data_IF_375031220013
#
_entry.id   IF_375031220013
#
_cell.length_a   1.000
_cell.length_b   1.000
_cell.length_c   1.000
_cell.angle_alpha   90.00
_cell.angle_beta   90.00
_cell.angle_gamma   90.00
#
_symmetry.space_group_name_H-M   'P 1'
#
loop_
_entity.id
_entity.type
_entity.pdbx_description
1 polymer ?
#
# COMPACT_ATOMS: atom_id res chain seq x y z
N UNK A 1 -29.35 20.68 5.48
CA UNK A 1 -29.01 21.61 4.48
C UNK A 1 -29.28 22.96 4.83
N UNK A 2 -28.40 23.94 5.16
CA UNK A 2 -28.48 24.78 5.83
C UNK A 2 -27.76 26.37 4.71
N UNK A 3 -28.60 26.94 4.37
CA UNK A 3 -28.30 28.04 3.34
C UNK A 3 -27.62 28.86 3.95
N UNK A 4 -26.21 29.09 3.41
CA UNK A 4 -25.43 30.32 3.62
C UNK A 4 -25.37 31.63 3.22
N UNK A 5 -25.38 32.40 3.98
CA UNK A 5 -25.90 34.02 4.12
C UNK A 5 -24.96 34.50 3.76
N UNK A 6 -25.55 35.60 2.95
CA UNK A 6 -24.99 36.94 2.35
C UNK A 6 -23.57 37.09 2.55
N UNK A 7 -22.68 37.45 1.29
CA UNK A 7 -21.68 38.29 1.17
C UNK A 7 -21.63 39.56 1.43
N UNK A 8 -20.61 39.81 2.01
CA UNK A 8 -20.18 41.02 2.77
C UNK A 8 -19.68 42.28 1.90
N UNK A 9 -20.44 43.91 2.31
CA UNK A 9 -19.43 44.69 1.43
C UNK A 9 -18.22 45.18 1.47
N UNK A 10 -17.38 44.89 0.73
CA UNK A 10 -15.93 45.56 0.88
C UNK A 10 -16.09 47.27 0.49
N UNK A 11 -15.33 47.91 1.63
CA UNK A 11 -15.65 48.93 1.90
C UNK A 11 -14.16 49.12 2.28
N UNK A 12 -13.28 49.62 1.22
CA UNK A 12 -12.01 50.05 1.45
C UNK A 12 -12.10 51.93 1.06
N UNK A 13 -11.32 52.71 2.42
CA UNK A 13 -11.62 53.81 2.38
C UNK A 13 -9.97 53.84 2.17
N UNK A 14 -9.74 54.87 1.17
CA UNK A 14 -8.40 55.63 1.40
C UNK A 14 -7.98 56.61 2.28
N UNK A 15 -7.16 56.55 2.74
CA UNK A 15 -6.62 57.87 3.71
C UNK A 15 -6.78 59.50 3.22
N UNK A 16 -7.06 60.55 4.56
CA UNK A 16 -6.38 61.60 4.36
C UNK A 16 -5.53 62.03 4.63
N UNK A 17 -4.64 62.46 4.49
CA UNK A 17 -3.36 63.31 5.27
C UNK A 17 -2.65 64.43 4.50
N UNK A 18 -3.43 65.99 4.79
CA UNK A 18 -2.87 67.20 4.78
C UNK A 18 -3.02 68.22 5.96
N UNK A 19 -2.38 68.43 6.59
CA UNK A 19 -1.89 69.39 7.39
C UNK A 19 -2.18 70.38 7.51
N UNK A 20 -2.49 70.49 9.01
CA UNK A 20 -2.77 72.40 9.45
C UNK A 20 -2.21 73.27 9.33
N UNK A 21 -2.28 74.69 8.75
CA UNK A 21 -1.43 75.34 9.51
C UNK A 21 -2.27 76.37 10.23
N UNK A 22 -1.77 76.87 11.50
CA UNK A 22 -2.49 77.15 12.69
C UNK A 22 -1.19 78.56 12.22
N UNK A 23 -2.38 79.91 11.56
CA UNK A 23 -1.92 81.26 12.05
C UNK A 23 -3.37 81.64 13.24
N UNK A 24 -2.09 82.21 14.06
CA UNK A 24 -2.94 82.66 15.28
C UNK A 24 -2.60 83.93 14.83
N UNK A 25 -4.29 84.82 14.74
CA UNK A 25 -3.64 86.44 14.88
C UNK A 25 -4.39 86.80 15.99
N UNK A 26 -4.27 88.12 16.45
CA UNK A 26 -4.06 88.09 18.03
C UNK A 26 -5.79 89.00 18.32
N UNK A 27 -6.47 88.41 19.59
CA UNK A 27 -7.01 89.25 20.51
C UNK A 27 -6.01 90.83 20.34
N UNK A 28 -6.46 91.70 19.79
CA UNK A 28 -6.63 93.34 19.95
C UNK A 28 -8.37 93.55 20.41
N UNK A 29 -8.12 94.02 21.81
CA UNK A 29 -9.27 94.96 22.32
C UNK A 29 -8.65 96.47 21.58
N UNK A 30 -9.85 96.67 21.19
CA UNK A 30 -9.74 97.94 20.73
C UNK A 30 -11.28 98.64 20.70
N UNK A 31 -11.56 98.81 22.14
CA UNK A 31 -13.08 99.44 22.22
C UNK A 31 -12.74 101.35 21.24
N UNK A 32 -12.72 100.76 20.10
CA UNK A 32 -13.17 101.82 19.35
C UNK A 32 -14.59 102.56 18.68
N UNK A 33 -15.60 102.89 19.30
CA UNK A 33 -17.18 103.30 18.95
C UNK A 33 -16.72 103.83 17.71
N UNK A 34 -16.71 103.03 16.53
CA UNK A 34 -16.62 103.29 15.39
C UNK A 34 -18.16 103.14 15.21
N UNK A 35 -19.08 105.10 15.09
CA UNK A 35 -19.82 105.83 14.91
C UNK A 35 -19.78 105.04 12.78
N UNK A 36 -20.38 104.38 12.44
CA UNK A 36 -20.27 103.88 11.36
C UNK A 36 -20.36 104.99 10.08
N UNK A 37 -19.84 104.88 8.54
CA UNK A 37 -20.52 105.93 8.34
C UNK A 37 -22.26 105.70 7.72
N UNK A 38 -22.95 106.81 8.10
CA UNK A 38 -24.03 106.91 8.01
C UNK A 38 -24.88 106.69 6.81
N UNK A 39 -25.78 105.92 6.86
CA UNK A 39 -26.36 104.72 5.53
C UNK A 39 -26.78 105.89 4.74
N UNK A 40 -27.14 105.17 3.75
CA UNK A 40 -27.59 105.98 2.45
C UNK A 40 -29.11 106.54 3.25
N UNK A 41 -29.73 105.96 4.22
CA UNK A 41 -31.40 106.30 4.98
C UNK A 41 -31.17 106.74 5.59
N UNK A 42 -30.07 106.94 6.17
CA UNK A 42 -29.73 108.26 7.33
C UNK A 42 -28.96 109.74 6.47
N UNK A 43 -28.20 109.39 5.44
CA UNK A 43 -28.08 110.82 5.11
C UNK A 43 -29.56 111.15 3.90
N UNK A 44 -30.47 110.52 3.64
CA UNK A 44 -31.61 110.93 3.02
C UNK A 44 -32.70 111.50 4.51
N UNK A 45 -32.54 110.43 5.47
CA UNK A 45 -33.15 111.53 6.50
C UNK A 45 -32.20 112.86 7.13
N UNK A 46 -31.01 113.21 6.95
CA UNK A 46 -30.61 114.03 7.49
C UNK A 46 -30.87 115.10 6.28
N UNK A 47 -30.89 114.88 4.86
CA UNK A 47 -31.49 116.39 4.31
C UNK A 47 -32.38 116.39 4.07
N UNK A 48 -33.89 115.66 4.42
CA UNK A 48 -35.07 115.86 4.90
C UNK A 48 -34.86 117.26 6.17
N UNK A 49 -34.25 116.63 7.20
CA UNK A 49 -34.28 117.30 8.65
C UNK A 49 -33.45 118.89 8.23
N UNK A 50 -32.86 118.85 7.52
CA UNK A 50 -31.81 120.19 7.22
C UNK A 50 -32.84 121.14 6.07
N UNK A 51 -33.44 120.58 5.06
CA UNK A 51 -34.24 121.60 4.26
C UNK A 51 -35.59 122.00 5.54
N UNK A 52 -35.93 121.15 6.18
CA UNK A 52 -36.85 121.40 7.65
C UNK A 52 -36.45 122.43 8.27
N UNK A 53 -35.16 122.24 8.68
CA UNK A 53 -34.36 123.53 9.27
C UNK A 53 -34.13 124.39 8.40
N UNK A 54 -34.39 124.66 7.21
CA UNK A 54 -34.10 126.12 6.53
C UNK A 54 -35.51 126.44 6.45
N UNK A 55 -36.56 126.12 6.19
CA UNK A 55 -37.79 126.47 6.42
C UNK A 55 -38.40 126.94 7.93
N UNK A 56 -37.68 126.52 9.04
CA UNK A 56 -38.01 126.87 10.48
C UNK A 56 -37.07 128.46 10.55
N UNK A 57 -35.90 128.55 9.82
CA UNK A 57 -35.08 130.38 9.53
C UNK A 57 -35.54 131.35 8.64
N UNK A 58 -36.80 131.18 8.05
CA UNK A 58 -38.03 132.36 7.10
C UNK A 58 -37.93 133.21 8.12
N UNK A 59 -38.11 134.18 7.70
CA UNK A 59 -38.69 135.34 8.39
C UNK A 59 -39.86 135.80 8.53
N UNK A 60 -40.30 136.09 10.20
CA UNK A 60 -41.93 136.01 10.25
C UNK A 60 -42.87 137.00 9.98
N UNK A 61 -43.49 136.17 8.74
CA UNK A 61 -44.73 136.92 8.20
C UNK A 61 -45.74 136.30 8.00
N UNK A 62 -46.90 136.09 9.32
CA UNK A 62 -47.72 135.81 9.31
C UNK A 62 -48.48 134.24 10.39
N UNK A 63 -49.17 133.88 10.85
CA UNK A 63 -49.70 133.09 11.72
C UNK A 63 -49.41 131.36 10.74
N UNK A 64 -49.42 131.51 9.57
CA UNK A 64 -49.09 130.39 8.89
C UNK A 64 -47.73 129.51 9.18
N UNK A 65 -46.56 130.21 9.43
CA UNK A 65 -45.28 129.97 9.88
C UNK A 65 -45.47 129.54 10.59
N UNK A 66 -45.95 129.52 11.96
CA UNK A 66 -46.20 128.91 13.47
C UNK A 66 -46.73 127.98 13.06
N UNK A 67 -47.66 127.71 12.60
CA UNK A 67 -48.40 126.51 12.52
C UNK A 67 -47.99 125.12 11.84
N UNK A 68 -47.24 125.65 10.73
CA UNK A 68 -46.13 124.78 9.87
C UNK A 68 -45.11 123.90 10.87
N UNK A 69 -44.24 125.48 11.58
CA UNK A 69 -42.97 125.20 12.33
C UNK A 69 -43.61 123.87 13.59
N UNK A 70 -44.65 124.01 14.31
CA UNK A 70 -45.47 123.33 15.25
C UNK A 70 -45.88 122.00 14.93
N UNK A 71 -46.24 121.99 13.55
CA UNK A 71 -46.67 120.99 12.64
C UNK A 71 -45.59 119.47 12.04
N UNK A 72 -44.29 120.11 12.26
CA UNK A 72 -43.50 119.95 11.74
C UNK A 72 -42.46 119.33 13.28
N UNK A 73 -42.39 120.26 14.52
CA UNK A 73 -41.97 119.48 15.65
C UNK A 73 -42.54 118.25 16.05
N UNK A 74 -43.82 118.41 15.54
CA UNK A 74 -44.87 117.10 16.38
C UNK A 74 -44.60 115.68 15.36
N UNK A 75 -44.39 116.26 13.58
CA UNK A 75 -43.80 114.81 13.11
C UNK A 75 -42.75 114.79 13.39
N UNK A 76 -41.68 115.29 13.84
CA UNK A 76 -40.32 115.26 14.17
C UNK A 76 -40.42 114.30 15.38
N UNK A 77 -41.16 114.34 16.38
CA UNK A 77 -41.39 114.19 17.85
C UNK A 77 -41.74 112.56 17.41
N UNK A 78 -43.26 112.70 17.00
CA UNK A 78 -43.47 111.14 16.52
C UNK A 78 -42.78 109.95 15.79
N UNK A 79 -41.70 111.00 14.63
CA UNK A 79 -40.21 110.09 14.40
C UNK A 79 -39.76 109.81 15.25
N UNK A 80 -38.68 110.53 15.66
CA UNK A 80 -37.88 109.89 16.92
C UNK A 80 -38.34 109.00 17.92
N UNK A 81 -39.68 108.95 18.46
CA UNK A 81 -40.48 108.18 18.75
C UNK A 81 -40.97 106.73 18.56
N UNK A 82 -41.21 106.59 16.95
CA UNK A 82 -41.21 105.74 16.17
C UNK A 82 -39.79 104.46 15.97
N UNK A 83 -38.87 105.87 15.95
CA UNK A 83 -37.36 105.27 15.45
C UNK A 83 -37.25 104.60 16.44
N UNK A 84 -37.61 104.91 17.82
CA UNK A 84 -37.11 104.49 18.84
C UNK A 84 -37.72 103.00 19.11
N UNK A 85 -38.95 103.19 19.25
CA UNK A 85 -39.48 101.90 19.29
C UNK A 85 -39.34 100.86 18.44
N UNK A 86 -39.34 101.11 17.21
CA UNK A 86 -38.42 100.18 16.56
C UNK A 86 -36.81 99.55 17.24
N UNK A 87 -35.90 100.72 17.26
CA UNK A 87 -34.77 100.61 17.87
C UNK A 87 -34.51 99.27 19.25
N UNK A 88 -35.38 99.35 19.62
CA UNK A 88 -35.85 98.64 20.82
C UNK A 88 -36.88 97.44 20.40
N UNK A 89 -37.53 97.19 19.75
CA UNK A 89 -37.52 96.26 19.31
C UNK A 89 -37.08 95.45 18.22
N UNK A 90 -35.93 96.06 17.43
CA UNK A 90 -34.42 94.98 17.09
C UNK A 90 -33.87 94.72 18.44
N UNK A 91 -33.41 95.56 18.86
CA UNK A 91 -32.10 95.30 20.13
C UNK A 91 -32.96 93.87 21.20
N UNK A 92 -34.59 93.85 21.11
CA UNK A 92 -34.89 93.06 22.01
C UNK A 92 -34.96 91.59 21.05
N UNK A 93 -35.10 91.49 19.79
CA UNK A 93 -35.16 90.47 18.83
C UNK A 93 -33.63 89.77 19.04
N UNK A 94 -32.42 90.79 18.92
CA UNK A 94 -31.00 90.38 18.58
C UNK A 94 -30.84 89.62 20.15
N UNK A 95 -31.13 89.70 20.99
CA UNK A 95 -31.01 89.66 22.54
C UNK A 95 -31.63 88.22 22.58
N UNK A 96 -32.62 88.12 21.82
CA UNK A 96 -33.29 86.62 22.05
C UNK A 96 -32.42 85.43 20.66
N UNK A 97 -32.23 85.91 19.61
CA UNK A 97 -31.49 85.62 18.54
C UNK A 97 -30.29 84.76 19.03
N UNK A 98 -29.72 85.49 19.91
CA UNK A 98 -28.20 85.52 21.03
C UNK A 98 -28.56 84.70 21.78
N UNK A 99 -29.93 84.42 22.77
CA UNK A 99 -29.90 83.23 23.72
C UNK A 99 -30.50 81.94 22.87
N UNK A 100 -31.04 81.72 21.96
CA UNK A 100 -31.57 80.70 21.21
C UNK A 100 -30.47 80.23 20.05
N UNK A 101 -29.31 81.16 20.29
CA UNK A 101 -27.70 80.85 19.37
C UNK A 101 -26.98 80.04 20.86
N UNK A 102 -27.41 81.18 21.92
CA UNK A 102 -26.11 80.42 22.74
C UNK A 102 -27.16 78.75 23.06
N UNK A 103 -28.59 78.54 23.39
CA UNK A 103 -29.01 77.18 23.16
C UNK A 103 -28.66 76.32 22.13
N UNK A 104 -28.83 76.79 21.47
CA UNK A 104 -28.43 75.68 19.98
C UNK A 104 -26.97 75.11 20.01
N UNK A 105 -25.68 76.18 20.90
CA UNK A 105 -24.81 76.34 21.13
C UNK A 105 -24.49 74.52 22.25
N UNK A 106 -25.24 75.23 23.10
CA UNK A 106 -25.30 74.21 24.68
C UNK A 106 -26.14 72.73 23.95
N UNK A 107 -26.87 72.73 23.38
CA UNK A 107 -27.34 71.77 22.53
C UNK A 107 -26.37 70.78 22.14
N UNK A 108 -25.34 71.26 20.90
CA UNK A 108 -24.68 70.81 19.94
C UNK A 108 -23.71 70.23 20.68
N UNK A 109 -22.71 71.04 22.21
CA UNK A 109 -22.04 70.35 22.83
C UNK A 109 -21.88 69.35 23.97
N UNK A 110 -23.78 69.08 24.23
CA UNK A 110 -24.34 68.02 24.53
C UNK A 110 -24.36 67.11 23.86
N UNK A 111 -24.68 66.87 22.77
CA UNK A 111 -25.06 65.93 21.29
C UNK A 111 -23.31 65.32 21.27
N UNK A 112 -22.00 66.54 21.15
CA UNK A 112 -21.57 65.28 21.32
C UNK A 112 -20.47 65.11 22.14
N UNK A 113 -20.30 65.26 23.14
CA UNK A 113 -20.30 65.04 24.79
C UNK A 113 -21.29 63.67 24.60
N UNK A 114 -22.10 63.26 24.28
CA UNK A 114 -23.42 62.16 24.43
C UNK A 114 -22.73 61.36 23.46
N UNK A 115 -22.19 61.42 21.84
CA UNK A 115 -21.49 60.75 21.10
C UNK A 115 -20.10 59.96 21.85
N UNK A 116 -19.20 60.77 22.16
CA UNK A 116 -17.87 60.13 22.69
C UNK A 116 -18.46 59.48 23.77
N UNK A 117 -19.13 60.06 24.93
CA UNK A 117 -19.64 58.69 25.63
C UNK A 117 -20.22 57.10 25.11
N UNK A 118 -21.13 57.15 24.06
CA UNK A 118 -21.51 56.10 23.53
C UNK A 118 -20.72 55.67 23.00
N UNK A 119 -19.67 55.98 22.06
CA UNK A 119 -18.21 55.40 21.47
C UNK A 119 -17.03 55.05 22.46
N UNK A 120 -16.59 55.54 23.58
CA UNK A 120 -16.18 55.12 24.61
C UNK A 120 -16.88 53.88 25.43
N UNK A 121 -18.02 53.65 25.31
CA UNK A 121 -18.92 52.30 26.27
C UNK A 121 -19.52 51.02 24.95
N UNK A 122 -19.49 51.71 23.90
CA UNK A 122 -19.01 50.84 22.77
C UNK A 122 -17.47 49.91 22.71
N UNK A 123 -16.85 50.81 22.81
CA UNK A 123 -15.08 49.92 23.06
C UNK A 123 -15.16 49.27 24.27
N UNK A 124 -15.09 49.92 25.01
CA UNK A 124 -15.09 48.94 26.25
C UNK A 124 -15.92 47.72 26.29
N UNK A 125 -17.19 47.59 25.62
CA UNK A 125 -17.88 46.44 25.57
C UNK A 125 -17.16 45.68 24.39
N UNK A 126 -16.43 45.92 23.87
CA UNK A 126 -16.12 45.26 22.70
C UNK A 126 -14.71 44.55 22.91
N UNK A 127 -13.47 45.58 23.89
CA UNK A 127 -12.69 44.45 24.49
C UNK A 127 -12.90 44.33 25.74
N UNK A 128 -14.47 44.22 26.40
CA UNK A 128 -14.61 42.96 27.30
C UNK A 128 -14.67 41.47 26.43
N UNK A 129 -15.88 41.63 25.33
CA UNK A 129 -16.24 40.73 24.70
C UNK A 129 -14.83 39.74 24.23
N UNK A 130 -13.72 40.51 23.75
CA UNK A 130 -12.92 39.93 23.29
C UNK A 130 -11.82 39.24 24.33
N UNK A 131 -11.34 39.79 25.44
CA UNK A 131 -10.70 39.56 26.56
C UNK A 131 -11.35 38.12 26.59
N UNK A 132 -13.16 37.74 27.32
CA UNK A 132 -13.85 36.47 26.84
C UNK A 132 -13.45 35.70 26.38
N UNK A 133 -13.27 35.94 24.92
CA UNK A 133 -12.87 35.02 23.81
C UNK A 133 -11.53 34.33 23.83
N UNK A 134 -10.48 35.56 24.32
CA UNK A 134 -9.26 35.00 24.12
C UNK A 134 -9.19 33.99 25.52
N UNK A 135 -9.74 33.91 26.40
CA UNK A 135 -9.63 33.74 28.10
C UNK A 135 -10.11 32.39 27.47
N UNK A 136 -11.16 32.34 27.08
CA UNK A 136 -11.93 30.71 26.07
C UNK A 136 -11.16 30.26 25.56
N UNK A 137 -10.59 30.31 24.75
CA UNK A 137 -9.19 30.05 23.53
C UNK A 137 -7.95 29.72 24.48
N UNK A 138 -7.37 30.20 25.12
CA UNK A 138 -6.99 30.10 25.92
C UNK A 138 -6.50 28.81 27.15
N UNK A 139 -8.02 28.40 27.39
CA UNK A 139 -8.46 27.19 28.16
C UNK A 139 -8.86 26.39 27.27
N UNK A 140 -9.10 26.41 25.89
CA UNK A 140 -9.31 25.21 25.04
C UNK A 140 -7.45 25.08 24.23
N UNK A 141 -6.91 25.47 24.44
CA UNK A 141 -5.35 25.49 23.88
C UNK A 141 -4.85 24.70 24.94
N UNK A 142 -4.98 25.28 26.44
CA UNK A 142 -4.15 24.13 27.55
C UNK A 142 -4.93 22.88 28.04
N UNK A 143 -6.36 22.69 27.70
CA UNK A 143 -7.26 21.51 28.02
C UNK A 143 -6.87 20.56 26.57
N UNK A 144 -5.92 21.09 25.17
CA UNK A 144 -5.28 20.04 24.11
C UNK A 144 -4.05 19.86 24.09
N UNK A 145 -3.35 20.94 24.71
CA UNK A 145 -2.01 20.13 25.20
C UNK A 145 -2.10 19.62 26.74
N UNK A 146 -2.90 19.61 27.36
CA UNK A 146 -2.52 17.98 28.25
C UNK A 146 -3.60 17.09 27.62
N UNK A 147 -4.11 16.98 26.56
CA UNK A 147 -4.66 15.51 25.99
C UNK A 147 -3.14 15.33 25.17
N UNK A 148 -2.54 16.14 24.33
CA UNK A 148 -1.79 15.97 23.82
C UNK A 148 -0.51 15.20 24.37
N UNK A 149 -0.09 15.87 25.99
CA UNK A 149 0.87 15.51 26.72
C UNK A 149 0.63 14.17 27.08
N UNK A 150 -0.81 13.43 26.99
CA UNK A 150 -1.56 12.22 27.77
C UNK A 150 -1.25 11.10 26.43
N UNK A 151 -1.05 11.81 25.36
CA UNK A 151 -1.06 10.76 23.79
C UNK A 151 0.49 10.80 23.98
N UNK A 152 1.00 11.17 23.93
CA UNK A 152 2.52 11.31 24.15
C UNK A 152 3.18 10.31 25.02
N UNK A 153 2.45 10.55 26.30
CA UNK A 153 3.38 9.67 27.24
C UNK A 153 2.58 8.47 26.87
N UNK A 154 1.67 8.09 26.60
CA UNK A 154 0.89 6.95 25.94
C UNK A 154 1.74 6.18 24.74
N UNK A 155 1.97 6.95 23.84
CA UNK A 155 3.05 6.63 22.72
C UNK A 155 3.88 6.21 22.91
N UNK A 156 4.81 6.30 23.92
CA UNK A 156 6.13 6.22 24.56
C UNK A 156 5.70 4.82 25.47
N UNK A 157 5.01 5.04 26.65
CA UNK A 157 4.62 3.66 26.87
C UNK A 157 4.31 2.16 26.16
N UNK A 158 3.73 2.53 24.77
CA UNK A 158 3.67 1.65 23.79
C UNK A 158 5.17 1.09 23.06
N UNK A 159 5.53 2.07 22.89
CA UNK A 159 6.83 2.20 22.25
C UNK A 159 7.75 1.22 22.89
N UNK A 160 7.70 1.45 24.16
CA UNK A 160 8.76 0.74 25.01
C UNK A 160 8.39 -0.80 25.60
N UNK A 161 7.13 -1.10 25.69
CA UNK A 161 6.44 -2.32 25.13
C UNK A 161 6.60 -2.92 24.25
N UNK A 162 6.66 -2.66 23.33
CA UNK A 162 6.95 -3.13 22.01
C UNK A 162 8.18 -3.61 21.60
N UNK A 163 9.42 -2.54 22.05
CA UNK A 163 10.68 -3.18 22.31
C UNK A 163 11.23 -4.21 23.71
N UNK A 164 10.49 -4.44 24.64
CA UNK A 164 10.38 -5.30 25.30
C UNK A 164 10.33 -6.90 24.41
N UNK A 165 8.96 -6.96 23.74
CA UNK A 165 8.63 -7.57 23.29
C UNK A 165 9.63 -8.10 21.80
N UNK A 166 9.92 -7.31 21.25
CA UNK A 166 10.60 -7.43 20.05
C UNK A 166 12.24 -8.04 20.63
N UNK A 167 12.54 -7.67 22.06
CA UNK A 167 14.37 -8.35 22.55
C UNK A 167 13.67 -9.76 22.79
N UNK A 168 12.62 -10.14 23.58
CA UNK A 168 12.13 -11.32 24.42
C UNK A 168 11.87 -12.53 23.12
N UNK A 169 11.36 -11.75 22.02
CA UNK A 169 11.20 -13.08 20.64
C UNK A 169 12.43 -13.07 19.99
N UNK A 170 13.24 -12.02 20.08
CA UNK A 170 15.10 -11.87 19.88
C UNK A 170 15.58 -13.20 20.40
N UNK A 171 15.53 -13.12 21.59
CA UNK A 171 16.21 -14.41 22.63
C UNK A 171 15.64 -15.95 22.32
N UNK A 172 14.25 -15.60 22.25
CA UNK A 172 13.37 -16.87 22.38
C UNK A 172 13.74 -17.82 20.23
N UNK A 173 14.13 -16.78 19.91
CA UNK A 173 14.39 -17.09 18.26
C UNK A 173 15.91 -17.70 18.65
N UNK A 174 16.94 -17.21 19.08
CA UNK A 174 18.35 -17.31 19.47
C UNK A 174 18.19 -18.82 20.09
N UNK A 175 17.44 -19.01 21.13
CA UNK A 175 17.31 -20.22 22.05
C UNK A 175 16.92 -21.34 20.69
N UNK A 176 15.93 -20.92 19.95
CA UNK A 176 15.89 -22.31 19.33
C UNK A 176 16.33 -22.53 18.26
N UNK A 177 17.29 -21.61 17.29
CA UNK A 177 18.77 -21.77 16.76
C UNK A 177 19.41 -22.56 17.05
N UNK A 178 19.60 -21.87 18.73
CA UNK A 178 21.17 -23.47 19.18
C UNK A 178 20.50 -24.18 19.87
N UNK A 179 19.29 -24.98 20.09
CA UNK A 179 18.63 -25.64 20.28
C UNK A 179 18.35 -26.55 18.93
N UNK A 180 18.37 -25.89 17.62
CA UNK A 180 18.90 -26.46 16.59
C UNK A 180 19.50 -27.40 16.20
N UNK A 181 20.86 -26.35 16.29
CA UNK A 181 21.95 -27.00 15.90
C UNK A 181 22.53 -27.87 16.77
N UNK A 182 22.42 -27.91 18.34
CA UNK A 182 22.56 -29.12 19.08
C UNK A 182 21.96 -30.33 18.83
N UNK A 183 20.58 -30.10 18.44
CA UNK A 183 19.75 -31.54 17.62
C UNK A 183 20.39 -32.00 16.95
N UNK A 184 20.59 -31.01 15.58
CA UNK A 184 21.49 -31.19 14.07
C UNK A 184 22.78 -32.24 14.59
N UNK A 185 23.80 -31.41 15.10
CA UNK A 185 24.46 -31.89 16.06
C UNK A 185 24.76 -33.99 16.51
N UNK A 186 23.13 -33.64 16.82
CA UNK A 186 22.98 -35.10 17.87
C UNK A 186 22.43 -36.16 16.87
N UNK A 187 22.24 -35.74 15.61
CA UNK A 187 21.80 -36.49 14.71
C UNK A 187 22.78 -36.39 14.02
N UNK A 188 23.82 -36.47 13.37
CA UNK A 188 25.12 -36.03 12.84
C UNK A 188 26.35 -36.96 13.53
N UNK A 189 25.70 -36.62 14.89
CA UNK A 189 27.18 -37.61 15.44
C UNK A 189 26.19 -39.18 15.55
N UNK A 190 25.21 -39.41 15.71
CA UNK A 190 24.29 -40.73 15.68
C UNK A 190 25.39 -41.88 14.98
N UNK A 191 26.11 -42.96 15.59
CA UNK A 191 27.04 -43.66 14.39
C UNK A 191 26.20 -44.89 14.01
N UNK A 192 24.49 -44.93 14.02
CA UNK A 192 23.77 -45.97 13.67
C UNK A 192 22.84 -45.42 11.87
N UNK A 193 22.90 -44.01 11.85
CA UNK A 193 22.63 -43.65 10.36
C UNK A 193 23.82 -43.41 9.77
N UNK A 194 24.95 -43.37 9.34
CA UNK A 194 26.03 -43.60 8.41
C UNK A 194 26.35 -45.35 8.32
N UNK A 195 26.24 -46.05 9.38
CA UNK A 195 26.03 -47.34 9.23
C UNK A 195 25.14 -48.03 8.59
N UNK A 196 23.65 -47.60 9.16
CA UNK A 196 22.68 -48.16 8.05
C UNK A 196 22.75 -47.54 7.09
N UNK A 197 22.90 -46.42 6.29
CA UNK A 197 23.44 -46.07 5.18
C UNK A 197 24.36 -47.03 4.16
N UNK A 198 25.72 -47.32 4.61
CA UNK A 198 26.40 -47.84 4.30
C UNK A 198 25.74 -49.51 3.83
N UNK A 199 25.10 -49.90 4.91
CA UNK A 199 24.46 -51.01 4.93
C UNK A 199 23.56 -51.24 3.68
N UNK A 200 22.66 -50.33 3.45
CA UNK A 200 21.62 -50.19 2.90
C UNK A 200 22.33 -50.24 1.10
N UNK A 201 23.12 -49.96 0.83
CA UNK A 201 24.18 -49.57 -0.39
C UNK A 201 24.52 -50.75 -0.79
N UNK A 202 25.15 -51.48 0.27
CA UNK A 202 26.10 -52.94 0.20
C UNK A 202 24.71 -54.00 -0.18
N UNK A 203 23.74 -53.49 0.36
CA UNK A 203 22.52 -54.70 -0.17
C UNK A 203 22.45 -54.23 -1.36
N UNK A 204 22.21 -53.01 -1.67
CA UNK A 204 21.34 -52.46 -3.47
C UNK A 204 22.44 -53.20 -4.08
N UNK A 205 23.64 -53.06 -4.45
CA UNK A 205 24.34 -53.56 -5.16
C UNK A 205 24.61 -55.22 -4.87
N UNK A 206 24.55 -56.11 -4.17
CA UNK A 206 24.36 -57.54 -4.13
C UNK A 206 23.25 -57.81 -4.59
N UNK A 207 22.22 -57.08 -4.30
CA UNK A 207 21.20 -57.53 -5.06
C UNK A 207 20.92 -57.22 -6.56
N UNK A 208 21.59 -55.84 -6.97
CA UNK A 208 21.81 -55.71 -8.41
C UNK A 208 22.70 -57.02 -9.16
N UNK A 209 24.17 -57.12 -8.25
CA UNK A 209 24.71 -58.40 -9.38
C UNK A 209 24.12 -59.78 -8.98
N UNK A 210 23.27 -60.23 -7.83
CA UNK A 210 22.10 -61.33 -8.40
C UNK A 210 21.53 -61.18 -9.46
N UNK A 211 20.67 -59.74 -9.47
CA UNK A 211 19.94 -60.18 -10.50
C UNK A 211 20.48 -59.74 -12.04
N UNK A 212 21.04 -59.68 -11.99
CA UNK A 212 22.20 -60.11 -13.34
C UNK A 212 22.84 -61.22 -13.23
N UNK A 213 23.27 -61.68 -12.11
CA UNK A 213 23.69 -62.96 -12.42
C UNK A 213 22.40 -64.15 -12.79
N UNK A 214 21.03 -63.96 -12.09
CA UNK A 214 19.79 -64.45 -12.71
C UNK A 214 19.39 -64.56 -14.09
N UNK A 215 19.66 -63.03 -14.77
CA UNK A 215 19.49 -62.81 -15.76
C UNK A 215 20.29 -63.68 -16.91
N UNK A 216 21.78 -63.73 -16.83
CA UNK A 216 22.30 -64.12 -17.67
C UNK A 216 22.07 -65.93 -17.24
N UNK A 217 22.17 -66.47 -16.26
CA UNK A 217 22.32 -67.60 -15.85
C UNK A 217 20.69 -68.37 -16.85
N UNK A 218 19.77 -67.57 -17.02
CA UNK A 218 18.15 -67.84 -17.07
C UNK A 218 18.18 -68.73 -18.99
N UNK A 219 18.86 -68.29 -19.35
CA UNK A 219 19.00 -69.00 -20.92
C UNK A 219 19.63 -69.90 -21.65
N UNK A 220 20.58 -70.59 -20.62
CA UNK A 220 21.35 -71.44 -20.62
C UNK A 220 20.49 -72.20 -19.69
N UNK A 221 19.81 -72.19 -18.37
CA UNK A 221 19.30 -73.04 -17.55
C UNK A 221 17.65 -73.91 -18.54
N UNK A 222 17.20 -72.92 -19.16
CA UNK A 222 15.45 -72.97 -20.51
C UNK A 222 16.34 -74.19 -21.41
N UNK A 223 17.39 -73.45 -21.85
CA UNK A 223 18.02 -74.85 -22.80
C UNK A 223 18.14 -76.21 -22.36
N UNK A 224 18.90 -76.27 -21.20
CA UNK A 224 19.13 -77.16 -20.71
C UNK A 224 17.69 -78.14 -20.02
N UNK A 225 16.18 -77.22 -19.88
CA UNK A 225 15.73 -78.21 -19.43
C UNK A 225 14.97 -78.57 -20.92
N UNK A 226 14.87 -78.30 -21.97
CA UNK A 226 14.51 -78.22 -23.52
C UNK A 226 15.28 -79.45 -24.08
N UNK A 227 16.80 -79.60 -23.63
CA UNK A 227 17.61 -80.52 -23.93
C UNK A 227 17.10 -81.93 -23.53
N UNK A 228 16.64 -81.80 -22.46
CA UNK A 228 16.74 -83.34 -20.88
C UNK A 228 15.31 -83.32 -21.77
N UNK A 229 14.07 -82.86 -22.36
CA UNK A 229 12.91 -83.15 -22.60
C UNK A 229 13.13 -83.97 -24.19
N UNK A 230 14.26 -83.08 -25.04
CA UNK A 230 14.22 -84.34 -26.43
C UNK A 230 15.18 -85.17 -26.24
N UNK A 231 16.21 -85.47 -25.50
CA UNK A 231 17.05 -86.42 -24.88
C UNK A 231 16.06 -87.37 -24.29
N UNK A 232 15.43 -86.87 -23.05
CA UNK A 232 14.69 -88.51 -22.72
C UNK A 232 13.34 -89.13 -23.79
N UNK A 233 12.68 -88.04 -24.19
CA UNK A 233 11.88 -88.54 -25.53
C UNK A 233 12.90 -89.52 -26.60
N UNK A 234 13.79 -89.06 -26.98
CA UNK A 234 14.52 -89.82 -28.03
C UNK A 234 15.37 -91.17 -27.19
N UNK A 235 16.12 -91.42 -25.67
CA UNK A 235 16.11 -92.11 -25.37
C UNK A 235 15.00 -93.67 -24.56
N UNK A 236 13.47 -92.72 -24.59
CA UNK A 236 12.26 -94.18 -24.01
C UNK A 236 12.12 -94.46 -25.50
N UNK A 237 11.89 -93.67 -26.52
CA UNK A 237 12.07 -94.65 -27.96
C UNK A 237 13.02 -95.25 -27.88
N UNK A 238 14.43 -95.02 -27.99
CA UNK A 238 15.47 -96.08 -28.33
C UNK A 238 14.78 -97.41 -26.99
N UNK A 239 14.95 -97.66 -26.04
CA UNK A 239 14.30 -97.90 -25.51
C UNK A 239 12.95 -98.95 -25.40
N UNK A 240 11.99 -98.44 -26.26
CA UNK A 240 10.58 -98.96 -26.74
C UNK A 240 11.42 -100.07 -27.99
N UNK A 241 12.51 -99.78 -28.56
CA UNK A 241 13.03 -100.35 -29.94
C UNK A 241 14.10 -101.42 -29.31
N UNK A 242 14.30 -101.52 -28.29
CA UNK A 242 14.91 -102.56 -27.91
C UNK A 242 14.44 -103.57 -27.41
N UNK A 243 14.82 -104.31 -28.13
CA UNK A 243 14.25 -106.00 -27.48
C UNK A 243 13.66 -106.27 -26.00
N UNK A 244 13.14 -106.43 -25.45
CA UNK A 244 13.14 -106.73 -24.14
C UNK A 244 13.86 -108.08 -23.63
N UNK A 245 15.23 -107.53 -23.03
CA UNK A 245 15.63 -108.83 -21.79
C UNK A 245 15.37 -109.16 -21.20
N UNK A 246 14.08 -110.03 -21.41
CA UNK A 246 13.49 -110.76 -20.64
C UNK A 246 13.28 -112.31 -21.19
N UNK A 247 13.52 -112.69 -22.41
CA UNK A 247 12.86 -114.01 -23.14
C UNK A 247 14.37 -114.77 -23.80
N UNK A 248 14.94 -115.52 -22.82
CA UNK A 248 16.06 -116.74 -23.76
C UNK A 248 15.04 -117.67 -24.54
N UNK A 249 15.05 -116.82 -26.07
CA UNK A 249 15.62 -117.43 -27.32
C UNK A 249 16.30 -116.56 -27.97
N UNK A 250 16.67 -117.14 -29.13
CA UNK A 250 17.86 -115.87 -30.14
C UNK A 250 17.13 -115.35 -30.78
N UNK A 251 16.82 -114.10 -30.64
CA UNK A 251 16.58 -112.93 -31.09
C UNK A 251 16.31 -113.05 -32.70
N UNK A 252 15.39 -112.67 -33.67
CA UNK A 252 15.49 -112.78 -35.39
C UNK A 252 16.50 -111.57 -35.25
N UNK A 253 17.33 -111.58 -36.66
CA UNK A 253 18.10 -110.76 -36.77
C UNK A 253 17.17 -109.29 -36.88
N UNK A 254 17.53 -107.41 -36.23
CA UNK A 254 16.92 -106.80 -36.17
C UNK A 254 16.98 -106.35 -37.95
N UNK A 255 15.72 -106.06 -38.67
CA UNK A 255 15.52 -105.42 -39.35
C UNK A 255 16.31 -104.63 -40.08
N UNK A 256 16.81 -104.61 -41.28
CA UNK A 256 17.73 -103.39 -41.69
C UNK A 256 17.27 -101.91 -41.46
N UNK A 257 15.36 -101.98 -41.80
CA UNK A 257 15.10 -100.51 -41.58
C UNK A 257 15.08 -100.48 -39.44
N UNK A 258 14.52 -100.99 -38.63
CA UNK A 258 15.13 -101.03 -37.41
C UNK A 258 16.71 -100.52 -36.84
N UNK A 259 17.66 -100.78 -37.67
CA UNK A 259 18.82 -101.09 -37.11
C UNK A 259 18.45 -99.61 -37.88
N UNK A 260 18.58 -99.03 -38.72
CA UNK A 260 18.74 -97.28 -39.60
C UNK A 260 18.32 -96.66 -38.61
N UNK A 261 16.48 -97.08 -37.84
CA UNK A 261 16.02 -96.04 -37.01
C UNK A 261 17.11 -95.61 -35.58
N UNK A 262 17.16 -97.24 -35.12
CA UNK A 262 18.27 -96.95 -34.03
C UNK A 262 19.91 -96.33 -33.92
N UNK A 263 20.50 -96.35 -35.25
CA UNK A 263 21.18 -95.82 -35.53
C UNK A 263 20.96 -94.14 -35.44
N UNK A 264 19.63 -93.68 -36.29
CA UNK A 264 19.63 -92.75 -36.29
C UNK A 264 19.02 -92.14 -34.93
N UNK A 265 18.13 -92.57 -34.25
CA UNK A 265 18.21 -92.18 -32.65
C UNK A 265 19.07 -92.22 -31.69
N UNK A 266 20.59 -92.90 -32.10
CA UNK A 266 21.48 -92.88 -31.63
C UNK A 266 22.43 -91.37 -32.05
N UNK A 267 22.14 -91.66 -32.86
CA UNK A 267 23.18 -90.14 -33.75
C UNK A 267 22.76 -88.86 -33.39
N UNK A 268 21.27 -89.35 -33.16
CA UNK A 268 20.04 -87.66 -32.73
C UNK A 268 20.42 -87.41 -31.54
N UNK A 269 20.33 -88.27 -30.39
CA UNK A 269 20.79 -87.96 -29.18
C UNK A 269 22.46 -87.58 -28.88
N UNK A 270 23.05 -88.41 -29.58
CA UNK A 270 24.77 -87.62 -29.27
C UNK A 270 25.46 -86.12 -30.18
N UNK A 271 24.28 -85.61 -31.23
CA UNK A 271 23.84 -84.50 -31.99
C UNK A 271 23.78 -83.51 -30.61
N UNK A 272 22.43 -83.91 -29.69
CA UNK A 272 21.91 -82.95 -28.73
C UNK A 272 22.98 -82.72 -27.93
N UNK A 273 23.49 -83.84 -27.51
CA UNK A 273 24.55 -83.85 -26.25
C UNK A 273 25.67 -83.15 -26.45
N UNK A 274 26.41 -83.45 -27.79
CA UNK A 274 27.24 -81.95 -28.49
C UNK A 274 26.81 -80.59 -28.82
N UNK A 275 25.09 -80.39 -29.13
CA UNK A 275 24.75 -79.11 -28.66
C UNK A 275 25.13 -78.53 -27.58
N UNK A 276 24.57 -78.73 -26.26
CA UNK A 276 24.42 -79.02 -25.14
C UNK A 276 26.40 -79.03 -24.35
N UNK A 277 27.19 -79.87 -25.13
CA UNK A 277 28.03 -79.24 -24.31
C UNK A 277 28.80 -78.16 -24.83
N UNK A 278 28.18 -77.74 -25.70
CA UNK A 278 28.59 -76.10 -26.58
C UNK A 278 28.39 -75.00 -26.06
N UNK A 279 26.52 -75.48 -25.07
CA UNK A 279 26.20 -73.98 -24.41
C UNK A 279 26.85 -74.17 -23.42
N UNK A 280 27.01 -75.85 -22.29
CA UNK A 280 28.11 -75.43 -20.73
C UNK A 280 29.46 -74.90 -21.45
N UNK A 281 29.67 -75.18 -22.44
CA UNK A 281 31.29 -74.38 -22.39
C UNK A 281 31.14 -73.26 -22.20
N UNK A 282 30.15 -72.43 -23.13
CA UNK A 282 29.78 -71.00 -23.31
C UNK A 282 29.72 -70.27 -22.22
N UNK A 283 28.79 -70.85 -21.31
CA UNK A 283 28.57 -70.52 -20.29
C UNK A 283 29.51 -70.88 -18.90
N UNK A 284 30.72 -71.39 -19.07
CA UNK A 284 32.02 -72.87 -18.40
C UNK A 284 31.04 -72.85 -16.82
N UNK A 285 30.01 -73.75 -17.62
CA UNK A 285 28.92 -74.84 -16.40
C UNK A 285 29.93 -76.00 -16.16
N UNK A 286 30.98 -75.57 -15.32
CA UNK A 286 32.32 -76.89 -15.24
C UNK A 286 31.60 -78.27 -14.57
N UNK A 287 30.48 -78.43 -13.60
CA UNK A 287 29.94 -79.80 -13.64
C UNK A 287 29.06 -80.34 -14.44
N UNK A 288 28.59 -79.75 -15.72
CA UNK A 288 27.53 -80.27 -16.81
C UNK A 288 28.54 -80.65 -18.12
N UNK A 289 29.87 -79.85 -17.86
CA UNK A 289 30.42 -80.06 -19.15
C UNK A 289 31.18 -81.44 -18.78
N UNK A 290 31.51 -81.96 -17.52
CA UNK A 290 32.33 -82.92 -17.55
C UNK A 290 31.11 -84.10 -17.74
N UNK A 291 29.69 -84.18 -17.38
CA UNK A 291 28.67 -84.97 -17.13
C UNK A 291 28.24 -85.41 -19.05
N UNK A 292 28.30 -84.37 -19.69
CA UNK A 292 28.36 -84.39 -21.00
C UNK A 292 29.01 -85.09 -21.77
N UNK A 293 30.36 -84.89 -21.38
CA UNK A 293 31.47 -85.51 -21.85
C UNK A 293 31.58 -86.53 -22.07
N UNK A 294 30.80 -87.26 -20.56
CA UNK A 294 31.07 -88.83 -20.19
C UNK A 294 29.70 -89.48 -21.03
N UNK A 295 28.95 -88.92 -21.14
CA UNK A 295 27.20 -89.51 -21.53
C UNK A 295 28.01 -89.61 -23.22
N UNK A 296 28.63 -88.11 -23.93
CA UNK A 296 28.86 -88.42 -24.82
C UNK A 296 29.76 -89.75 -25.34
N UNK A 297 30.85 -89.78 -25.02
CA UNK A 297 31.89 -91.36 -25.16
C UNK A 297 30.63 -92.16 -25.05
N UNK A 298 29.85 -92.03 -24.00
CA UNK A 298 28.84 -93.61 -23.65
C UNK A 298 28.34 -93.69 -25.36
N UNK A 299 27.54 -93.16 -25.84
CA UNK A 299 26.78 -92.76 -26.69
C UNK A 299 27.47 -93.05 -27.88
N UNK A 300 28.92 -92.61 -28.04
CA UNK A 300 29.70 -93.22 -29.11
C UNK A 300 30.27 -94.56 -29.33
N UNK A 301 30.25 -95.01 -28.02
CA UNK A 301 30.66 -96.73 -28.04
C UNK A 301 29.35 -97.13 -28.16
N UNK A 302 28.28 -96.81 -27.55
CA UNK A 302 27.08 -97.52 -28.69
C UNK A 302 27.09 -97.64 -29.61
N UNK A 303 27.02 -96.66 -29.93
CA UNK A 303 26.91 -96.33 -31.82
C UNK A 303 27.79 -97.19 -32.50
N UNK A 304 29.09 -96.83 -32.39
CA UNK A 304 30.24 -97.94 -32.86
C UNK A 304 30.34 -99.40 -32.84
N UNK A 305 29.09 -100.01 -31.45
CA UNK A 305 29.48 -101.38 -31.45
C UNK A 305 28.05 -101.93 -32.41
N UNK A 306 27.30 -100.93 -32.53
CA UNK A 306 25.91 -101.42 -33.09
C UNK A 306 26.06 -101.53 -35.11
N UNK A 307 27.00 -100.42 -35.25
CA UNK A 307 27.96 -99.88 -37.08
C UNK A 307 28.94 -101.03 -37.16
N UNK A 308 29.56 -101.68 -36.63
CA UNK A 308 30.84 -102.61 -36.79
C UNK A 308 30.14 -104.25 -36.62
N UNK A 309 28.79 -104.36 -36.73
CA UNK A 309 28.03 -105.30 -37.04
C UNK A 309 27.65 -105.19 -38.49
N UNK A 310 28.66 -105.62 -39.66
CA UNK A 310 27.82 -106.23 -41.06
C UNK A 310 27.65 -107.43 -41.08
N UNK A 311 26.80 -108.02 -41.48
CA UNK A 311 27.57 -109.18 -42.08
C UNK A 311 28.01 -109.09 -43.55
N UNK A 312 29.46 -109.64 -43.15
CA UNK A 312 30.69 -109.88 -44.04
C UNK A 312 30.03 -111.31 -45.54
N UNK A 313 29.37 -111.22 -46.14
CA UNK A 313 29.05 -112.17 -47.10
C UNK A 313 30.43 -112.67 -48.12
N UNK A 314 30.89 -114.00 -47.06
CA UNK A 314 31.82 -114.66 -47.86
C UNK A 314 30.93 -115.85 -48.72
N UNK A 315 30.36 -116.26 -49.94
CA UNK A 315 30.32 -117.25 -50.48
C UNK A 315 31.35 -117.24 -51.18
N UNK A 316 31.75 -118.87 -51.31
CA UNK A 316 32.90 -119.77 -51.97
C UNK A 316 32.31 -120.96 -52.26
N UNK A 317 31.77 -120.96 -54.00
CA UNK A 317 31.07 -122.29 -54.28
C UNK A 317 32.49 -123.08 -54.52
N UNK A 318 32.77 -124.47 -54.11
CA UNK A 318 32.96 -125.90 -55.20
C UNK A 318 34.31 -125.84 -55.78
N UNK A 319 35.37 -126.60 -55.12
CA UNK A 319 35.89 -127.51 -56.56
C UNK A 319 36.27 -129.00 -55.74
N UNK A 320 35.94 -129.80 -55.96
CA UNK A 320 36.18 -131.33 -56.04
C UNK A 320 37.36 -131.78 -56.82
N UNK A 321 38.53 -132.11 -56.14
CA UNK A 321 38.90 -133.18 -57.71
C UNK A 321 38.97 -134.83 -56.59
N UNK A 322 38.89 -136.26 -57.58
CA UNK A 322 39.08 -136.99 -57.89
C UNK A 322 38.61 -138.02 -56.46
#
# INVERSE_FOLDING_TARGET
>A
MNYKKNQLNMLSSKKPQKVMDMQEKPTSGSSQEHLGPISKAERKIQAILDEHAEILLLPKGGDHVHRIRKALGEQLRIWCEECEERANAYKSKSKKLQEEYGFQKEILEQVEATKSSIKEKEHAQEIAYLKTSIAEVDKEISDLERKLSILYDHRSHLVNRLQTCDSLEQTEIHDLEDRLLRLQEEYDTRPHVNKLTKTIHALREKESSLRFMVIQAYSGIRFFQHFIEEVHTSELKLQSLSPYAGTNKADPPISETRHAEVLSLLASILHSFKSALEVAISNNWKPIIVLLEQDIVLYEEKMNNLSSVTPSNTSFATASPK
#
